data_IF_689145729763
#
_entry.id   IF_689145729763
#
_cell.length_a   1.000
_cell.length_b   1.000
_cell.length_c   1.000
_cell.angle_alpha   90.00
_cell.angle_beta   90.00
_cell.angle_gamma   90.00
#
_symmetry.space_group_name_H-M   'P 1'
#
loop_
_entity.id
_entity.type
_entity.pdbx_description
1 polymer ?
#
# COMPACT_ATOMS: atom_id res chain seq x y z
N UNK A 1 -11.32 -37.25 17.27
CA UNK A 1 -12.28 -37.06 17.10
C UNK A 1 -12.33 -36.06 15.76
N UNK A 2 -13.42 -36.22 14.80
CA UNK A 2 -13.83 -35.47 13.81
C UNK A 2 -13.56 -33.88 13.50
N UNK A 3 -13.21 -33.41 12.59
CA UNK A 3 -13.48 -32.26 11.69
C UNK A 3 -12.56 -31.59 11.13
N UNK A 4 -12.32 -32.12 9.24
CA UNK A 4 -12.72 -31.93 8.24
C UNK A 4 -13.15 -30.59 7.92
N UNK A 5 -11.95 -30.03 7.66
CA UNK A 5 -12.19 -28.67 6.95
C UNK A 5 -12.44 -28.73 5.08
N UNK A 6 -13.76 -28.96 4.96
CA UNK A 6 -14.25 -28.52 3.17
C UNK A 6 -14.10 -27.61 2.58
N UNK A 7 -13.34 -26.97 1.90
CA UNK A 7 -13.65 -25.86 0.64
C UNK A 7 -12.67 -26.65 -0.07
N UNK A 8 -13.20 -27.55 -1.33
CA UNK A 8 -13.95 -27.06 -2.56
C UNK A 8 -13.56 -26.05 -3.06
N UNK A 9 -12.32 -25.91 -3.88
CA UNK A 9 -11.92 -25.61 -5.13
C UNK A 9 -12.68 -25.71 -6.15
N UNK A 10 -14.13 -25.38 -6.74
CA UNK A 10 -14.83 -25.95 -7.54
C UNK A 10 -15.21 -24.85 -8.71
N UNK A 11 -14.61 -24.40 -9.69
CA UNK A 11 -14.71 -24.13 -11.05
C UNK A 11 -14.52 -22.81 -11.83
N UNK A 12 -13.12 -22.73 -12.01
CA UNK A 12 -12.39 -22.34 -13.04
C UNK A 12 -13.40 -22.41 -14.69
N UNK A 13 -14.50 -22.23 -15.07
CA UNK A 13 -14.46 -21.62 -16.09
C UNK A 13 -15.89 -20.53 -16.65
N UNK A 14 -15.91 -19.58 -17.20
CA UNK A 14 -16.94 -19.02 -18.32
C UNK A 14 -17.73 -17.56 -17.95
N UNK A 15 -17.32 -16.74 -17.45
CA UNK A 15 -18.36 -15.62 -17.91
C UNK A 15 -17.77 -14.47 -18.69
N UNK A 16 -16.77 -14.37 -20.04
CA UNK A 16 -16.54 -13.68 -20.60
C UNK A 16 -17.64 -13.15 -21.31
N UNK A 17 -18.85 -13.08 -21.03
CA UNK A 17 -19.73 -12.17 -21.88
C UNK A 17 -20.53 -11.16 -20.99
N UNK A 18 -20.08 -10.16 -20.48
CA UNK A 18 -20.57 -8.86 -20.04
C UNK A 18 -19.77 -7.91 -20.77
N UNK A 19 -19.04 -7.44 -22.05
CA UNK A 19 -18.12 -6.33 -22.13
C UNK A 19 -18.87 -5.94 -24.11
N UNK A 20 -20.09 -6.27 -24.22
CA UNK A 20 -20.76 -5.84 -25.81
C UNK A 20 -21.58 -5.87 -25.49
N UNK A 21 -22.57 -5.08 -24.87
CA UNK A 21 -24.05 -5.18 -24.94
C UNK A 21 -24.84 -3.33 -24.38
N UNK A 22 -23.24 -2.46 -24.65
CA UNK A 22 -24.40 -0.86 -25.00
C UNK A 22 -23.00 0.08 -25.93
N UNK A 23 -23.88 -0.44 -27.22
CA UNK A 23 -23.55 0.72 -28.22
C UNK A 23 -24.97 -0.24 -29.16
N UNK A 24 -25.88 0.47 -28.51
CA UNK A 24 -27.16 -0.58 -29.83
C UNK A 24 -28.11 1.15 -29.94
N UNK A 25 -27.96 1.85 -31.27
CA UNK A 25 -28.73 2.33 -31.67
C UNK A 25 -29.91 2.76 -31.09
N UNK A 26 -30.80 4.32 -30.68
CA UNK A 26 -31.98 4.88 -31.48
C UNK A 26 -31.69 6.09 -32.18
N UNK A 27 -31.14 6.17 -33.17
CA UNK A 27 -31.55 7.25 -33.79
C UNK A 27 -32.73 7.08 -34.79
N UNK A 28 -33.75 8.25 -34.53
CA UNK A 28 -34.54 8.00 -35.77
C UNK A 28 -35.89 7.82 -34.93
N UNK A 29 -36.82 8.21 -34.50
CA UNK A 29 -38.33 8.61 -35.21
C UNK A 29 -38.70 9.38 -34.40
N UNK A 30 -39.03 10.62 -35.44
CA UNK A 30 -40.21 11.57 -34.96
C UNK A 30 -40.61 12.43 -33.57
N UNK A 31 -40.25 13.16 -33.47
CA UNK A 31 -40.64 14.52 -32.76
C UNK A 31 -41.42 15.32 -33.70
N UNK A 32 -42.95 14.74 -33.44
CA UNK A 32 -44.38 15.64 -33.59
C UNK A 32 -44.91 15.32 -32.51
N UNK A 33 -45.49 16.19 -31.71
CA UNK A 33 -45.35 17.97 -31.77
C UNK A 33 -46.02 18.29 -30.99
N UNK A 34 -46.21 19.90 -30.28
CA UNK A 34 -46.96 20.79 -29.51
C UNK A 34 -46.46 21.80 -29.22
N UNK A 35 -45.91 23.11 -29.76
CA UNK A 35 -45.97 24.04 -29.38
C UNK A 35 -46.88 25.11 -30.08
N UNK A 36 -47.67 25.99 -29.27
CA UNK A 36 -49.21 26.85 -29.68
C UNK A 36 -48.89 27.61 -30.50
N UNK A 37 -49.30 28.56 -31.15
CA UNK A 37 -49.59 29.37 -32.17
C UNK A 37 -51.13 30.00 -31.96
N UNK A 38 -51.55 31.28 -31.71
CA UNK A 38 -52.54 31.88 -31.58
C UNK A 38 -52.56 32.97 -32.69
N UNK A 39 -54.18 32.82 -33.64
CA UNK A 39 -54.48 34.03 -34.28
C UNK A 39 -53.81 34.65 -34.89
N UNK A 40 -54.86 34.54 -36.30
CA UNK A 40 -55.46 35.25 -37.07
C UNK A 40 -56.35 34.74 -38.43
N UNK A 41 -57.65 34.87 -38.58
CA UNK A 41 -58.45 34.68 -39.68
C UNK A 41 -57.75 36.18 -40.66
N UNK A 42 -58.25 35.46 -42.06
CA UNK A 42 -59.29 35.99 -42.45
C UNK A 42 -59.23 35.28 -43.88
N UNK A 43 -60.60 34.88 -44.45
CA UNK A 43 -61.12 34.83 -45.77
C UNK A 43 -60.66 33.51 -47.09
N UNK A 44 -61.68 32.80 -47.20
CA UNK A 44 -62.42 33.16 -48.02
C UNK A 44 -63.10 31.62 -48.66
N UNK A 45 -64.18 30.44 -48.01
CA UNK A 45 -64.82 29.84 -48.77
C UNK A 45 -66.59 30.10 -49.10
N UNK A 46 -66.05 30.83 -50.27
CA UNK A 46 -68.05 31.07 -50.61
C UNK A 46 -68.35 29.83 -51.54
N UNK A 47 -69.07 28.81 -50.93
CA UNK A 47 -69.77 28.14 -52.10
C UNK A 47 -70.45 27.19 -50.99
N UNK A 48 -71.49 27.69 -49.95
CA UNK A 48 -72.33 26.36 -49.41
C UNK A 48 -73.90 27.02 -50.03
N UNK A 49 -73.86 26.27 -51.43
CA UNK A 49 -75.10 26.50 -52.09
C UNK A 49 -76.15 25.46 -50.90
N UNK A 50 -77.41 25.63 -50.70
CA UNK A 50 -78.75 24.90 -50.40
C UNK A 50 -78.47 24.70 -48.55
N UNK A 51 -78.66 25.74 -47.76
CA UNK A 51 -79.33 25.58 -46.82
C UNK A 51 -80.72 25.22 -46.31
N UNK A 52 -81.52 24.45 -46.86
CA UNK A 52 -82.78 24.19 -46.74
C UNK A 52 -82.83 24.48 -45.55
N UNK A 53 -84.00 26.07 -45.38
CA UNK A 53 -84.56 26.06 -44.11
C UNK A 53 -85.53 25.61 -43.86
N UNK A 54 -85.54 24.22 -43.02
CA UNK A 54 -86.50 23.52 -42.19
C UNK A 54 -86.50 24.29 -40.83
N UNK A 55 -87.74 25.06 -41.01
CA UNK A 55 -88.15 25.60 -39.59
C UNK A 55 -87.97 25.03 -38.73
N UNK A 56 -86.98 23.98 -37.87
CA UNK A 56 -87.16 23.50 -36.40
C UNK A 56 -87.61 24.90 -35.30
N UNK A 57 -88.58 24.71 -34.90
CA UNK A 57 -88.61 25.24 -33.47
C UNK A 57 -87.87 25.45 -33.02
N UNK A 58 -87.40 26.59 -32.20
CA UNK A 58 -86.21 27.61 -31.13
C UNK A 58 -86.03 26.27 -30.25
N UNK A 59 -86.98 25.02 -30.10
CA UNK A 59 -87.26 24.24 -28.97
C UNK A 59 -85.87 22.91 -29.59
N UNK A 60 -85.67 22.68 -30.77
CA UNK A 60 -84.84 21.73 -31.21
C UNK A 60 -83.90 22.10 -30.98
N UNK A 61 -83.24 23.06 -31.80
CA UNK A 61 -82.03 23.74 -31.81
C UNK A 61 -81.19 23.85 -29.55
N UNK A 62 -82.04 24.33 -29.50
CA UNK A 62 -82.31 24.22 -27.79
C UNK A 62 -82.18 22.71 -27.00
N UNK A 63 -82.78 21.93 -27.57
CA UNK A 63 -82.35 20.55 -27.30
C UNK A 63 -81.23 20.23 -27.46
N UNK A 64 -80.75 20.08 -28.79
CA UNK A 64 -79.75 19.32 -29.18
C UNK A 64 -78.44 19.89 -28.78
N UNK A 65 -78.17 21.25 -28.22
CA UNK A 65 -77.22 22.12 -27.54
C UNK A 65 -77.14 21.75 -25.57
N UNK A 66 -78.51 21.00 -25.00
CA UNK A 66 -78.66 20.44 -24.02
C UNK A 66 -78.18 18.91 -23.71
N UNK A 67 -78.76 18.49 -25.07
CA UNK A 67 -77.76 17.31 -24.97
C UNK A 67 -76.42 17.04 -25.39
N UNK A 68 -76.04 17.72 -26.11
CA UNK A 68 -74.36 18.10 -26.48
C UNK A 68 -73.96 18.68 -25.10
N UNK A 69 -74.79 19.68 -23.85
CA UNK A 69 -74.21 19.95 -22.86
C UNK A 69 -73.87 19.27 -21.65
N UNK A 70 -75.14 17.90 -21.49
CA UNK A 70 -75.50 16.86 -20.80
C UNK A 70 -74.09 15.84 -21.20
N UNK A 71 -74.19 15.61 -22.51
CA UNK A 71 -73.25 14.76 -23.22
C UNK A 71 -71.44 14.66 -22.30
N UNK A 72 -71.17 16.21 -22.45
CA UNK A 72 -70.06 16.94 -22.13
C UNK A 72 -69.73 16.78 -20.57
N UNK A 73 -70.78 16.62 -19.69
CA UNK A 73 -70.91 17.25 -18.53
C UNK A 73 -71.26 15.47 -17.51
N UNK A 74 -71.65 15.09 -19.25
CA UNK A 74 -71.19 13.03 -18.48
C UNK A 74 -70.05 12.50 -18.54
N UNK A 75 -68.86 12.86 -19.42
CA UNK A 75 -68.08 12.96 -19.26
C UNK A 75 -66.89 13.75 -18.41
N UNK A 76 -67.39 14.48 -17.63
CA UNK A 76 -66.65 15.22 -16.77
C UNK A 76 -65.87 14.68 -15.72
N UNK A 77 -66.81 13.78 -15.24
CA UNK A 77 -66.85 13.14 -13.75
C UNK A 77 -65.86 12.15 -14.02
N UNK A 78 -66.18 11.16 -14.90
CA UNK A 78 -65.35 10.00 -15.18
C UNK A 78 -63.61 10.40 -15.39
N UNK A 79 -63.55 11.69 -16.03
CA UNK A 79 -62.45 12.40 -16.20
C UNK A 79 -61.54 13.09 -15.06
N UNK A 80 -62.50 13.32 -14.12
CA UNK A 80 -62.06 14.13 -12.68
C UNK A 80 -61.50 12.86 -12.08
N UNK A 81 -62.19 11.51 -11.92
CA UNK A 81 -61.73 10.71 -11.06
C UNK A 81 -60.32 10.18 -11.76
N UNK A 82 -60.57 10.41 -13.48
CA UNK A 82 -58.83 9.37 -14.02
C UNK A 82 -57.70 10.27 -13.65
N UNK A 83 -58.35 11.80 -13.59
CA UNK A 83 -57.06 12.68 -13.21
C UNK A 83 -56.57 12.46 -11.77
N UNK A 84 -57.43 12.09 -10.58
CA UNK A 84 -57.79 11.82 -9.08
C UNK A 84 -56.83 10.83 -9.16
N UNK A 85 -56.71 9.26 -9.96
CA UNK A 85 -56.55 8.39 -9.81
C UNK A 85 -54.97 8.58 -10.16
N UNK A 86 -54.82 9.22 -11.29
CA UNK A 86 -52.89 9.57 -11.86
C UNK A 86 -52.28 10.61 -10.90
N UNK A 87 -53.05 11.57 -10.08
CA UNK A 87 -52.29 12.00 -9.08
C UNK A 87 -52.08 11.19 -7.95
N UNK A 88 -53.07 10.30 -7.56
CA UNK A 88 -52.63 9.68 -6.17
C UNK A 88 -51.11 8.54 -6.83
N UNK A 89 -51.58 8.02 -7.73
CA UNK A 89 -49.88 7.11 -8.60
C UNK A 89 -48.56 7.83 -8.28
N UNK A 90 -49.03 9.09 -8.97
CA UNK A 90 -47.58 10.08 -8.89
C UNK A 90 -47.95 10.87 -7.59
N UNK A 91 -47.96 10.76 -6.66
CA UNK A 91 -48.01 10.93 -5.30
C UNK A 91 -47.26 9.51 -4.78
N UNK A 92 -47.56 8.52 -4.67
CA UNK A 92 -47.28 7.10 -4.79
C UNK A 92 -45.93 7.30 -5.14
N UNK A 93 -45.25 7.81 -6.74
CA UNK A 93 -44.23 7.09 -7.01
C UNK A 93 -43.02 8.42 -6.38
N UNK A 94 -43.66 9.28 -6.29
CA UNK A 94 -42.88 10.64 -5.86
C UNK A 94 -42.29 10.62 -4.54
N UNK A 95 -43.13 9.58 -3.32
CA UNK A 95 -42.89 9.13 -1.68
C UNK A 95 -42.24 7.97 -2.35
N UNK A 96 -42.03 6.53 -3.03
CA UNK A 96 -40.97 6.20 -3.80
C UNK A 96 -39.71 6.43 -4.03
N UNK A 97 -39.91 7.46 -5.76
CA UNK A 97 -38.58 8.23 -5.35
C UNK A 97 -37.30 8.86 -3.94
N UNK A 98 -38.70 9.63 -3.76
CA UNK A 98 -37.74 10.41 -2.42
C UNK A 98 -37.21 9.76 -1.24
N UNK A 99 -37.61 8.00 -0.86
CA UNK A 99 -37.33 6.84 -0.29
C UNK A 99 -36.08 6.57 -0.78
N UNK A 100 -36.04 6.25 -2.27
CA UNK A 100 -34.66 6.16 -3.15
C UNK A 100 -33.63 6.72 -2.98
N UNK A 101 -34.16 8.33 -2.99
CA UNK A 101 -32.88 9.40 -2.70
C UNK A 101 -32.02 9.40 -1.24
N UNK A 102 -33.19 9.43 -0.14
CA UNK A 102 -32.47 9.06 1.20
C UNK A 102 -31.84 7.52 1.42
N UNK A 103 -31.70 6.82 0.80
CA UNK A 103 -31.31 5.76 0.99
C UNK A 103 -30.06 5.99 -0.11
N UNK A 104 -29.49 6.45 -1.39
CA UNK A 104 -28.65 7.06 -2.06
C UNK A 104 -28.04 7.92 -1.09
N UNK A 105 -28.56 8.74 -0.28
CA UNK A 105 -27.79 9.95 0.48
C UNK A 105 -26.79 8.61 1.70
N UNK A 106 -27.59 8.24 2.13
CA UNK A 106 -27.50 7.23 3.46
C UNK A 106 -25.72 6.04 2.66
N UNK A 107 -25.99 5.58 1.94
CA UNK A 107 -24.84 4.98 1.06
C UNK A 107 -24.16 6.01 0.86
N UNK A 108 -24.01 7.12 -0.15
CA UNK A 108 -22.88 7.70 -0.11
C UNK A 108 -22.23 7.95 0.97
N UNK A 109 -22.98 8.62 2.08
CA UNK A 109 -22.45 9.00 3.25
C UNK A 109 -21.62 7.82 4.09
N UNK A 110 -21.72 6.74 3.99
CA UNK A 110 -21.74 5.84 4.72
C UNK A 110 -20.03 5.41 3.23
N UNK A 111 -20.07 4.97 2.22
CA UNK A 111 -18.95 5.34 1.46
C UNK A 111 -18.37 6.32 1.33
N UNK A 112 -18.37 7.65 2.03
CA UNK A 112 -17.76 9.05 2.17
C UNK A 112 -16.88 8.18 3.08
N UNK A 113 -17.62 7.72 4.79
CA UNK A 113 -16.79 7.40 5.87
C UNK A 113 -15.90 6.45 5.62
N UNK A 114 -15.93 5.54 5.14
CA UNK A 114 -15.32 4.23 4.20
C UNK A 114 -14.12 4.67 3.92
N UNK A 115 -14.23 5.76 3.36
CA UNK A 115 -12.96 5.82 2.19
C UNK A 115 -12.37 6.89 3.41
N UNK A 116 -12.54 7.83 3.62
CA UNK A 116 -12.25 8.54 4.88
C UNK A 116 -11.33 7.67 6.02
N UNK A 117 -12.08 6.69 6.65
CA UNK A 117 -11.21 5.84 7.58
C UNK A 117 -10.09 4.81 6.47
N UNK A 118 -10.42 4.76 5.26
CA UNK A 118 -9.20 3.77 4.64
C UNK A 118 -8.06 4.95 4.44
N UNK A 119 -8.36 6.14 3.89
CA UNK A 119 -7.15 7.35 4.10
C UNK A 119 -6.48 7.14 5.58
N UNK A 120 -7.26 7.11 6.73
CA UNK A 120 -6.55 7.66 7.74
C UNK A 120 -5.78 6.83 7.92
N UNK A 121 -6.06 5.26 8.39
CA UNK A 121 -5.07 3.86 7.94
C UNK A 121 -4.31 3.69 7.20
N UNK A 122 -4.38 4.29 6.06
CA UNK A 122 -3.52 4.23 5.35
C UNK A 122 -1.99 5.07 5.85
N UNK A 123 -2.55 6.50 5.99
CA UNK A 123 -1.64 7.17 6.34
C UNK A 123 -0.97 7.09 7.26
N UNK A 124 -1.63 6.60 8.49
CA UNK A 124 -0.89 5.89 9.88
C UNK A 124 -0.01 4.47 9.47
N UNK A 125 -0.46 3.74 8.64
CA UNK A 125 0.48 2.86 7.97
C UNK A 125 1.43 3.23 7.54
N UNK A 126 1.84 4.22 6.82
CA UNK A 126 3.17 4.59 6.05
C UNK A 126 3.70 5.41 6.65
N UNK A 127 3.22 6.04 7.81
CA UNK A 127 4.25 6.89 8.86
C UNK A 127 4.84 6.05 9.56
N UNK A 128 4.22 4.87 10.11
CA UNK A 128 5.15 3.48 10.52
C UNK A 128 5.86 2.96 9.84
N UNK A 129 5.48 2.58 8.97
CA UNK A 129 6.49 1.90 7.93
C UNK A 129 7.93 2.97 7.76
N UNK A 130 7.56 4.58 7.55
CA UNK A 130 8.85 4.99 7.68
C UNK A 130 9.20 5.14 8.71
N UNK A 131 9.12 5.36 9.52
CA UNK A 131 9.73 5.49 10.85
C UNK A 131 10.58 4.16 11.28
N UNK A 132 10.04 2.96 11.31
CA UNK A 132 10.29 1.53 10.93
C UNK A 132 11.68 1.44 10.26
N UNK A 133 11.71 1.89 8.79
CA UNK A 133 12.69 2.60 7.74
C UNK A 133 13.98 3.04 8.36
N UNK A 134 13.47 4.41 9.11
CA UNK A 134 14.17 4.87 9.75
C UNK A 134 15.12 4.56 10.61
N UNK A 135 14.68 3.45 11.70
CA UNK A 135 15.15 3.11 12.68
C UNK A 135 16.44 1.60 12.03
N UNK A 136 15.65 0.96 11.24
CA UNK A 136 16.42 0.31 10.40
C UNK A 136 17.67 0.78 9.68
N UNK A 137 17.61 2.07 9.05
CA UNK A 137 18.77 2.70 9.09
C UNK A 137 20.08 3.48 9.77
N UNK A 138 19.51 3.60 11.09
CA UNK A 138 20.10 4.06 12.20
C UNK A 138 20.95 2.38 12.66
N UNK A 139 20.19 1.23 12.64
CA UNK A 139 20.67 0.00 13.23
C UNK A 139 21.73 -0.01 11.81
N UNK A 140 21.65 -0.64 10.95
CA UNK A 140 22.43 -0.13 9.72
C UNK A 140 23.87 0.31 9.43
N UNK A 141 23.44 1.78 10.08
CA UNK A 141 24.95 2.34 10.41
C UNK A 141 25.85 2.33 11.58
N UNK A 142 24.85 1.86 12.10
CA UNK A 142 25.33 1.40 13.96
C UNK A 142 26.31 -0.41 13.63
N UNK A 143 25.66 -1.02 13.07
CA UNK A 143 26.22 -1.90 12.63
C UNK A 143 27.51 -1.69 11.29
N UNK A 144 27.48 -1.05 10.49
CA UNK A 144 28.57 -0.99 9.63
C UNK A 144 29.96 0.16 10.72
N UNK A 145 29.58 0.66 11.28
CA UNK A 145 30.57 1.38 12.19
C UNK A 145 31.56 0.17 13.02
N UNK A 146 30.12 -0.65 13.94
CA UNK A 146 30.89 -1.70 14.78
C UNK A 146 31.29 -2.56 13.65
N UNK A 147 31.16 -2.59 12.63
CA UNK A 147 32.09 -3.88 11.67
C UNK A 147 33.45 -3.09 11.24
N UNK A 148 33.21 -1.89 10.93
CA UNK A 148 34.78 -1.55 10.61
C UNK A 148 35.93 -1.29 11.87
N UNK A 149 35.05 -0.89 13.03
CA UNK A 149 35.92 -1.15 14.20
C UNK A 149 36.97 -2.79 14.36
N UNK A 150 35.73 -3.36 14.56
CA UNK A 150 36.28 -5.31 14.43
C UNK A 150 37.07 -5.24 13.39
N UNK A 151 36.91 -4.57 11.80
CA UNK A 151 37.88 -4.89 11.30
C UNK A 151 39.43 -4.39 11.24
N UNK A 152 39.43 -3.49 12.45
CA UNK A 152 40.47 -2.34 12.54
C UNK A 152 41.31 -3.46 13.57
N UNK A 153 40.43 -3.75 14.51
CA UNK A 153 40.61 -4.93 15.95
C UNK A 153 41.47 -5.89 14.95
N UNK A 154 40.69 -6.42 13.97
CA UNK A 154 41.53 -7.98 13.76
C UNK A 154 42.74 -7.67 12.74
N UNK A 155 43.20 -6.59 12.17
CA UNK A 155 44.29 -6.14 11.52
C UNK A 155 45.39 -5.80 12.50
N UNK A 156 44.70 -4.87 13.46
CA UNK A 156 45.72 -5.27 14.55
C UNK A 156 46.78 -5.88 15.22
N UNK A 157 45.27 -7.25 15.85
CA UNK A 157 45.53 -8.20 16.21
C UNK A 157 46.53 -9.26 15.10
N UNK A 158 46.63 -9.30 14.12
CA UNK A 158 47.20 -9.69 13.23
C UNK A 158 48.86 -8.93 13.02
N UNK A 159 48.72 -7.61 12.85
CA UNK A 159 50.46 -7.26 12.77
C UNK A 159 50.90 -7.32 14.11
N UNK A 160 50.08 -7.69 15.57
CA UNK A 160 50.81 -8.07 16.79
C UNK A 160 51.28 -9.19 16.91
N UNK A 161 50.24 -10.30 16.10
CA UNK A 161 51.40 -11.85 15.84
C UNK A 161 52.23 -11.46 14.64
N UNK A 162 52.36 -11.26 13.67
CA UNK A 162 53.71 -10.95 13.17
C UNK A 162 54.59 -10.15 13.74
N UNK A 163 54.75 -9.25 14.29
CA UNK A 163 55.56 -9.06 15.27
C UNK A 163 56.04 -9.55 16.58
N UNK A 164 55.20 -10.39 17.01
CA UNK A 164 55.64 -11.57 17.76
C UNK A 164 56.53 -12.91 17.05
N UNK A 165 56.18 -13.29 16.19
CA UNK A 165 56.82 -13.93 15.09
C UNK A 165 58.19 -13.69 14.75
N UNK A 166 58.29 -11.93 14.62
CA UNK A 166 59.71 -11.54 14.39
C UNK A 166 60.65 -11.53 15.59
N UNK A 167 59.96 -11.39 16.53
CA UNK A 167 60.74 -11.63 18.09
C UNK A 167 61.42 -12.80 18.28
N UNK A 168 59.99 -14.14 18.16
CA UNK A 168 60.78 -15.62 18.12
C UNK A 168 61.56 -15.78 17.82
N UNK A 169 61.81 -15.07 16.39
CA UNK A 169 62.78 -15.12 14.99
C UNK A 169 64.04 -14.58 15.07
N UNK A 170 64.20 -13.49 16.22
CA UNK A 170 65.12 -13.26 16.62
C UNK A 170 65.69 -13.94 17.91
N UNK A 171 65.15 -14.49 18.50
CA UNK A 171 65.51 -15.14 20.03
C UNK A 171 66.30 -16.07 19.05
N UNK A 172 65.21 -17.21 18.25
CA UNK A 172 66.34 -18.34 17.86
C UNK A 172 67.26 -17.91 17.14
N UNK A 173 67.65 -16.72 16.98
CA UNK A 173 69.16 -16.61 16.10
C UNK A 173 70.08 -16.43 17.18
N UNK A 174 69.56 -15.62 18.70
CA UNK A 174 70.62 -15.25 19.22
C UNK A 174 71.02 -16.46 20.00
N UNK A 175 70.12 -17.58 20.20
CA UNK A 175 70.44 -18.77 20.56
C UNK A 175 71.12 -19.29 19.83
N UNK A 176 71.05 -19.75 18.86
CA UNK A 176 72.03 -20.32 17.83
C UNK A 176 73.11 -19.32 17.65
N UNK A 177 73.31 -18.71 17.57
CA UNK A 177 75.09 -17.64 17.95
C UNK A 177 75.52 -17.87 19.12
N UNK A 178 74.57 -18.12 20.24
CA UNK A 178 74.99 -18.89 22.11
C UNK A 178 75.59 -20.34 21.59
N UNK A 179 74.65 -21.02 20.70
CA UNK A 179 75.15 -22.52 20.50
C UNK A 179 76.39 -22.90 20.01
N UNK A 180 76.86 -22.04 18.78
CA UNK A 180 78.08 -21.39 18.29
C UNK A 180 79.29 -21.03 19.19
N UNK A 181 78.78 -19.93 19.47
CA UNK A 181 79.87 -20.09 20.68
C UNK A 181 80.48 -20.34 21.89
N UNK A 182 79.15 -21.81 22.57
CA UNK A 182 79.43 -22.63 23.35
C UNK A 182 80.70 -23.88 23.15
N UNK A 183 80.67 -23.83 21.75
CA UNK A 183 81.49 -24.89 20.84
C UNK A 183 83.24 -24.45 20.89
N UNK A 184 83.60 -22.94 21.49
CA UNK A 184 84.55 -22.51 21.21
C UNK A 184 84.84 -22.10 22.90
N UNK A 185 85.73 -23.26 23.05
CA UNK A 185 86.26 -22.93 24.84
C UNK A 185 87.77 -22.34 24.35
N UNK A 186 87.43 -21.51 24.21
CA UNK A 186 88.84 -19.90 24.22
C UNK A 186 88.28 -18.71 24.95
N UNK A 187 89.40 -18.05 25.35
CA UNK A 187 89.28 -17.14 26.52
C UNK A 187 88.52 -15.92 25.80
N UNK A 188 88.72 -15.19 24.61
CA UNK A 188 87.86 -14.72 24.02
C UNK A 188 86.64 -14.66 24.05
N UNK A 189 86.10 -16.00 24.09
CA UNK A 189 85.03 -16.04 23.47
C UNK A 189 83.97 -16.18 24.96
N UNK A 190 83.78 -16.15 25.99
CA UNK A 190 83.59 -16.31 27.15
C UNK A 190 82.93 -14.17 27.45
N UNK A 191 83.40 -13.19 27.04
CA UNK A 191 82.62 -12.30 27.58
C UNK A 191 81.51 -12.23 26.29
N UNK A 192 81.73 -12.76 25.09
CA UNK A 192 80.83 -12.95 24.00
C UNK A 192 79.55 -13.42 24.12
N UNK A 193 79.67 -14.64 24.87
CA UNK A 193 78.69 -15.61 25.67
C UNK A 193 77.77 -14.69 26.83
N UNK A 194 78.45 -14.07 27.73
CA UNK A 194 77.67 -13.24 28.58
C UNK A 194 77.31 -12.15 27.81
N UNK A 195 77.60 -11.35 27.33
CA UNK A 195 76.84 -10.63 26.39
C UNK A 195 75.44 -11.42 25.36
N UNK A 196 75.84 -12.32 24.79
CA UNK A 196 74.32 -12.78 24.14
C UNK A 196 73.47 -13.46 24.86
N UNK A 197 73.76 -14.18 26.08
CA UNK A 197 72.73 -14.47 27.08
C UNK A 197 72.16 -13.26 28.02
N UNK A 198 73.00 -12.16 28.21
CA UNK A 198 72.18 -11.14 28.65
C UNK A 198 71.57 -10.66 27.50
N UNK A 199 71.12 -10.60 25.89
CA UNK A 199 70.72 -10.24 24.76
C UNK A 199 69.16 -11.16 24.70
N UNK A 200 69.85 -12.72 25.15
CA UNK A 200 68.57 -13.25 25.31
C UNK A 200 67.62 -13.01 26.12
N UNK A 201 68.35 -13.07 27.36
CA UNK A 201 67.36 -12.84 28.88
C UNK A 201 66.53 -11.56 28.52
N UNK A 202 67.14 -10.96 27.65
CA UNK A 202 66.10 -9.35 27.62
C UNK A 202 64.73 -9.40 26.15
N UNK A 203 65.62 -10.47 25.37
CA UNK A 203 64.64 -10.92 24.31
C UNK A 203 63.45 -11.80 25.03
N UNK A 204 63.70 -12.41 25.80
CA UNK A 204 62.66 -13.58 26.59
C UNK A 204 61.83 -12.57 26.83
N UNK A 205 62.13 -11.45 27.96
CA UNK A 205 61.42 -10.55 28.57
C UNK A 205 60.33 -9.71 27.47
N UNK A 206 60.67 -9.35 26.57
CA UNK A 206 60.03 -8.39 25.51
C UNK A 206 58.83 -9.80 24.72
N UNK A 207 59.79 -10.61 24.14
CA UNK A 207 58.37 -11.86 24.13
C UNK A 207 57.37 -12.42 25.02
N UNK A 208 57.77 -12.15 25.84
CA UNK A 208 57.01 -12.39 27.10
C UNK A 208 55.55 -11.71 27.41
N UNK A 209 56.01 -10.39 27.27
CA UNK A 209 55.45 -8.84 27.32
C UNK A 209 54.58 -8.89 25.67
N UNK A 210 55.40 -8.70 25.12
CA UNK A 210 54.62 -9.40 23.33
C UNK A 210 52.93 -10.35 23.67
N UNK A 211 53.42 -11.80 23.95
CA UNK A 211 52.55 -12.62 24.31
C UNK A 211 51.19 -12.02 24.81
N UNK A 212 51.94 -11.55 26.44
CA UNK A 212 50.86 -10.65 27.37
C UNK A 212 50.02 -9.91 26.30
N UNK A 213 50.41 -8.49 25.78
CA UNK A 213 49.77 -8.07 25.20
C UNK A 213 48.77 -8.65 24.05
N UNK A 214 49.38 -9.57 23.24
CA UNK A 214 48.81 -10.03 22.42
C UNK A 214 47.73 -10.80 22.99
N UNK A 215 47.95 -11.48 23.72
CA UNK A 215 46.23 -12.06 24.48
C UNK A 215 45.14 -11.22 24.74
N UNK A 216 45.23 -10.53 25.44
CA UNK A 216 44.76 -9.09 25.84
C UNK A 216 44.09 -8.80 24.85
N UNK A 217 44.76 -8.36 23.49
CA UNK A 217 44.01 -8.38 21.96
C UNK A 217 43.02 -9.35 21.87
N UNK A 218 43.69 -10.48 21.95
CA UNK A 218 42.75 -11.09 21.31
C UNK A 218 41.69 -11.31 22.31
N UNK A 219 41.49 -11.53 23.31
CA UNK A 219 40.32 -11.39 24.29
C UNK A 219 39.48 -10.04 23.95
N UNK A 220 40.06 -8.78 23.48
CA UNK A 220 39.06 -7.77 23.46
C UNK A 220 38.61 -7.56 21.99
N UNK A 221 39.08 -8.50 21.14
CA UNK A 221 38.71 -8.52 19.58
C UNK A 221 37.93 -10.16 19.87
N UNK A 222 37.86 -10.82 20.53
CA UNK A 222 36.77 -11.90 20.64
C UNK A 222 35.12 -10.68 21.41
N UNK A 223 35.39 -10.38 22.09
CA UNK A 223 34.38 -9.25 22.36
C UNK A 223 33.76 -8.32 21.37
N UNK A 224 34.58 -7.60 20.75
CA UNK A 224 34.28 -6.68 19.55
C UNK A 224 33.88 -8.28 18.69
N UNK A 225 34.52 -9.05 18.28
CA UNK A 225 33.23 -10.00 17.63
C UNK A 225 32.08 -10.30 17.98
N UNK A 226 31.64 -10.40 19.15
CA UNK A 226 30.37 -10.76 19.53
C UNK A 226 29.25 -10.04 19.62
N UNK A 227 30.25 -8.43 19.81
CA UNK A 227 29.44 -7.13 19.58
C UNK A 227 28.81 -7.08 17.80
N UNK A 228 30.08 -6.74 17.42
CA UNK A 228 29.38 -6.65 15.55
C UNK A 228 28.64 -8.07 15.45
N UNK A 229 28.51 -9.62 15.88
CA UNK A 229 27.56 -10.64 15.84
C UNK A 229 25.92 -10.10 15.84
N UNK A 230 26.30 -9.37 17.48
CA UNK A 230 24.27 -8.82 18.00
C UNK A 230 24.22 -7.99 17.26
N UNK A 231 24.95 -7.10 16.60
CA UNK A 231 24.67 -5.52 15.88
C UNK A 231 23.45 -6.00 14.52
N UNK A 232 24.43 -7.41 13.70
CA UNK A 232 23.64 -7.87 12.38
C UNK A 232 22.73 -8.68 13.21
N UNK A 233 22.35 -9.61 14.34
CA UNK A 233 21.16 -9.79 14.53
C UNK A 233 19.93 -8.91 14.30
N UNK A 234 20.45 -7.72 15.29
CA UNK A 234 19.32 -6.76 15.40
C UNK A 234 18.91 -5.64 13.75
N UNK A 235 19.67 -5.86 12.97
CA UNK A 235 19.74 -5.49 11.89
C UNK A 235 18.62 -6.51 10.95
N UNK A 236 18.92 -7.80 11.12
CA UNK A 236 18.16 -9.24 10.48
C UNK A 236 16.90 -9.17 11.21
N UNK A 237 16.65 -8.68 12.73
CA UNK A 237 15.68 -8.71 12.79
C UNK A 237 14.61 -7.76 12.83
N UNK A 238 15.35 -6.38 13.07
CA UNK A 238 14.61 -5.50 12.05
C UNK A 238 13.97 -5.48 10.77
N UNK A 239 14.83 -6.10 10.14
CA UNK A 239 14.49 -6.55 8.57
C UNK A 239 13.63 -7.33 8.46
N UNK A 240 13.20 -8.36 9.35
CA UNK A 240 11.91 -8.96 9.48
C UNK A 240 10.91 -8.75 9.78
N UNK A 241 10.72 -7.17 11.04
CA UNK A 241 9.94 -6.62 11.66
C UNK A 241 9.34 -5.85 10.00
N UNK A 242 10.27 -5.46 9.65
CA UNK A 242 9.50 -4.38 8.70
C UNK A 242 8.57 -5.64 7.57
N UNK A 243 9.41 -6.47 6.90
CA UNK A 243 9.15 -7.46 5.72
C UNK A 243 7.59 -7.73 6.09
N UNK A 244 7.27 -8.32 8.04
CA UNK A 244 6.05 -8.49 8.32
C UNK A 244 4.62 -7.23 8.03
N UNK A 245 4.96 -6.05 8.46
CA UNK A 245 4.12 -5.15 7.85
C UNK A 245 4.13 -4.99 6.73
N UNK A 246 4.49 -4.98 5.53
CA UNK A 246 4.45 -4.87 4.33
C UNK A 246 3.66 -5.87 3.96
N UNK A 247 3.27 -7.41 4.09
CA UNK A 247 2.34 -8.07 3.87
C UNK A 247 0.71 -7.96 4.60
#
# INVERSE_FOLDING_TARGET
MKKQTRRSCIGTLTLRIAGALILGLSAAVSTAGQEVVATSAPDRLSQVAGVDLVSLRPDGLLARRVEDAEHILSTIPPRIAQLRTLIQELDAAVEIKDSEIDIAKTEKDLARRQRDEAEEDSAERTEELREREKRLLERQRTAAERKQRFLQAQGELMRSQIASFEQERELNRLIEELAGLVDLEDAEGAPRRVAVRAQIAEQERETLEALERFAEMEERSADRRRDFIRAQLRVVEARAELAAVER
#
